data_IF_507827190796
#
_entry.id   IF_507827190796
#
_cell.length_a   1.000
_cell.length_b   1.000
_cell.length_c   1.000
_cell.angle_alpha   90.00
_cell.angle_beta   90.00
_cell.angle_gamma   90.00
#
_symmetry.space_group_name_H-M   'P 1'
#
loop_
_entity.id
_entity.type
_entity.pdbx_description
1 polymer ?
#
# COMPACT_ATOMS: atom_id res chain seq x y z
N UNK A 1 10.60 -9.57 -18.02
CA UNK A 1 10.87 -8.89 -16.98
C UNK A 1 9.94 -8.54 -16.06
N UNK A 2 10.26 -9.14 -14.82
CA UNK A 2 9.25 -9.29 -13.82
C UNK A 2 8.82 -7.48 -13.01
N UNK A 3 7.34 -6.89 -13.46
CA UNK A 3 7.32 -5.62 -12.74
C UNK A 3 7.41 -5.95 -11.32
N UNK A 4 8.34 -5.35 -10.67
CA UNK A 4 8.31 -5.49 -9.24
C UNK A 4 7.07 -4.33 -8.60
N UNK A 5 6.65 -3.34 -9.56
CA UNK A 5 5.74 -2.40 -9.47
C UNK A 5 4.21 -3.51 -9.18
N UNK A 6 4.35 -4.21 -9.92
CA UNK A 6 2.77 -5.15 -10.32
C UNK A 6 2.89 -6.30 -9.09
N UNK A 7 3.71 -6.51 -8.52
CA UNK A 7 4.26 -7.18 -7.02
C UNK A 7 3.99 -6.36 -6.11
N UNK A 8 3.95 -5.18 -5.82
CA UNK A 8 4.53 -4.28 -4.86
C UNK A 8 2.51 -3.42 -4.83
N UNK A 9 1.64 -3.62 -6.05
CA UNK A 9 0.26 -3.14 -6.17
C UNK A 9 -0.89 -4.33 -5.54
N UNK A 10 -0.66 -5.31 -6.19
CA UNK A 10 -1.02 -6.67 -5.77
C UNK A 10 -1.05 -6.98 -4.19
N UNK A 11 0.44 -6.93 -3.69
CA UNK A 11 -0.04 -7.45 -2.14
C UNK A 11 -0.01 -5.90 -1.56
N UNK A 12 0.12 -4.98 -1.56
CA UNK A 12 -0.45 -3.71 -1.09
C UNK A 12 -1.80 -3.75 -0.87
N UNK A 13 -2.54 -4.21 -1.99
CA UNK A 13 -3.97 -4.21 -1.80
C UNK A 13 -4.93 -5.36 -1.66
N UNK A 14 -3.87 -6.55 -1.30
CA UNK A 14 -4.09 -7.49 -0.47
C UNK A 14 -4.29 -7.35 0.99
N UNK A 15 -2.98 -6.68 1.30
CA UNK A 15 -2.84 -6.42 2.76
C UNK A 15 -3.74 -5.82 3.19
N UNK A 16 -4.11 -4.38 2.42
CA UNK A 16 -5.15 -3.45 2.82
C UNK A 16 -6.76 -3.72 2.89
N UNK A 17 -6.63 -5.05 2.24
CA UNK A 17 -8.03 -5.17 1.94
C UNK A 17 -8.06 -6.16 2.97
N UNK A 18 -7.28 -6.59 3.35
CA UNK A 18 -7.13 -8.46 4.53
C UNK A 18 -7.52 -7.26 5.73
N UNK A 19 -7.01 -6.24 5.95
CA UNK A 19 -7.31 -5.69 6.74
C UNK A 19 -8.52 -4.18 7.19
N UNK A 20 -9.26 -4.62 6.12
CA UNK A 20 -10.69 -4.36 5.92
C UNK A 20 -10.98 -2.96 5.40
N UNK A 21 -9.76 -2.24 5.07
CA UNK A 21 -10.28 -1.30 4.06
C UNK A 21 -10.42 -1.23 2.42
N UNK A 22 -11.59 -0.35 2.32
CA UNK A 22 -11.91 -0.33 0.62
C UNK A 22 -11.19 -0.42 -0.36
N UNK A 23 -11.58 -1.40 -0.95
CA UNK A 23 -10.79 -1.96 -2.08
C UNK A 23 -10.23 -0.66 -3.01
N UNK A 24 -11.10 0.66 -3.14
CA UNK A 24 -10.91 2.01 -3.63
C UNK A 24 -9.40 2.42 -2.41
N UNK A 25 -9.40 2.55 -1.35
CA UNK A 25 -8.66 3.30 -0.71
C UNK A 25 -7.42 2.46 -0.82
N UNK A 26 -7.30 0.73 -0.38
CA UNK A 26 -6.60 -0.09 -1.17
C UNK A 26 -5.51 0.00 -2.36
N UNK A 27 -6.00 0.39 -3.34
CA UNK A 27 -5.73 0.48 -4.78
C UNK A 27 -4.92 2.07 -4.79
N UNK A 28 -5.57 3.10 -4.15
CA UNK A 28 -5.02 4.86 -4.10
C UNK A 28 -3.62 3.94 -3.28
N UNK A 29 -3.80 3.54 -2.10
CA UNK A 29 -2.48 3.42 -1.04
C UNK A 29 -1.26 2.72 -1.48
N UNK A 30 -1.60 1.57 -3.01
CA UNK A 30 -1.28 1.09 -3.40
C UNK A 30 -0.26 1.72 -4.56
N UNK A 31 -0.93 2.69 -5.25
CA UNK A 31 -0.53 3.23 -6.15
C UNK A 31 0.71 4.14 -5.71
N UNK A 32 0.41 4.95 -4.37
CA UNK A 32 1.26 5.76 -3.82
C UNK A 32 2.72 4.70 -3.53
N UNK A 33 2.49 3.73 -3.12
CA UNK A 33 3.44 2.78 -2.61
C UNK A 33 4.64 2.37 -3.83
N UNK A 34 3.65 2.31 -5.03
CA UNK A 34 4.44 2.35 -6.26
C UNK A 34 5.17 3.33 -6.82
N UNK A 35 4.43 4.20 -6.87
CA UNK A 35 5.45 6.15 -7.03
C UNK A 35 6.54 5.95 -5.94
N UNK A 36 6.66 5.74 -4.54
CA UNK A 36 7.42 5.50 -4.09
C UNK A 36 8.72 4.52 -4.42
N UNK A 37 8.44 3.28 -4.54
CA UNK A 37 9.10 1.99 -5.48
C UNK A 37 9.80 3.19 -6.15
N UNK A 38 9.30 3.09 -7.35
CA UNK A 38 10.09 4.06 -8.43
C UNK A 38 10.46 5.03 -8.11
N UNK A 39 10.84 5.94 -7.57
CA UNK A 39 11.77 6.60 -6.87
C UNK A 39 12.92 6.36 -5.80
N UNK A 40 12.51 5.56 -4.94
CA UNK A 40 13.29 4.97 -4.42
C UNK A 40 14.43 3.71 -4.45
N UNK A 41 13.70 3.00 -5.69
CA UNK A 41 14.32 1.63 -6.12
C UNK A 41 15.79 1.65 -7.15
N UNK A 42 16.15 2.85 -7.09
CA UNK A 42 17.53 3.56 -7.72
C UNK A 42 18.64 3.30 -6.95
N UNK A 43 18.39 3.37 -5.16
CA UNK A 43 18.98 3.66 -4.47
C UNK A 43 18.95 2.46 -3.48
N UNK A 44 17.78 1.96 -3.01
CA UNK A 44 18.09 1.10 -2.17
C UNK A 44 17.91 -0.81 -2.63
N UNK A 45 19.36 -1.27 -2.21
CA UNK A 45 18.90 -2.54 -2.24
C UNK A 45 18.29 -3.21 -1.40
N UNK A 46 16.86 -3.66 -1.32
CA UNK A 46 16.49 -4.74 -0.48
C UNK A 46 15.45 -4.76 0.07
N UNK A 47 15.36 -3.31 0.89
CA UNK A 47 13.99 -3.06 1.70
C UNK A 47 13.30 -2.06 1.31
N UNK A 48 13.28 -1.89 0.24
CA UNK A 48 11.99 -0.85 -0.34
C UNK A 48 10.50 -1.08 -0.49
N UNK A 49 10.26 -2.43 -0.41
CA UNK A 49 8.87 -3.42 0.05
C UNK A 49 8.41 -2.73 1.12
N UNK A 50 9.25 -2.81 2.51
CA UNK A 50 8.29 -2.61 3.48
C UNK A 50 8.13 -1.37 3.88
N UNK A 51 8.82 -0.62 3.48
CA UNK A 51 8.53 1.21 3.68
C UNK A 51 7.61 1.27 2.71
N UNK A 52 7.59 1.27 1.48
CA UNK A 52 6.41 1.52 0.35
C UNK A 52 5.14 0.35 0.87
N UNK A 53 4.84 -0.12 1.77
CA UNK A 53 4.14 -0.92 2.52
C UNK A 53 3.48 -0.20 3.88
N UNK A 54 4.51 0.51 4.82
CA UNK A 54 4.53 1.32 5.48
C UNK A 54 3.71 2.58 5.37
N UNK A 55 4.32 3.42 4.04
CA UNK A 55 3.50 4.50 3.50
C UNK A 55 1.90 4.60 2.66
N UNK A 56 1.79 3.22 2.45
CA UNK A 56 0.70 2.84 1.98
C UNK A 56 -0.59 2.49 3.34
N UNK A 57 -0.61 1.72 4.27
CA UNK A 57 -0.93 1.61 5.57
C UNK A 57 -1.40 2.96 6.27
N UNK A 58 -0.45 4.09 6.47
CA UNK A 58 -0.35 5.25 7.02
C UNK A 58 -1.78 6.13 5.85
N UNK A 59 -1.29 5.90 4.84
CA UNK A 59 -2.38 6.70 3.62
C UNK A 59 -4.01 5.80 3.87
N UNK A 60 -3.95 5.11 3.78
CA UNK A 60 -5.08 4.05 4.34
C UNK A 60 -5.82 4.55 5.07
N UNK A 61 -4.96 4.84 6.15
CA UNK A 61 -5.28 5.17 7.80
C UNK A 61 -6.08 6.43 7.72
N UNK A 62 -5.61 7.39 6.79
CA UNK A 62 -5.76 8.72 6.72
C UNK A 62 -6.76 8.80 5.93
N UNK A 63 -7.18 8.20 4.60
CA UNK A 63 -8.27 8.16 3.99
C UNK A 63 -9.67 7.95 4.18
N UNK A 64 -9.20 6.33 4.59
CA UNK A 64 -10.22 5.48 5.49
C UNK A 64 -10.02 5.67 7.11
N UNK A 65 -9.93 6.78 8.08
CA UNK A 65 -9.70 6.31 9.85
C UNK A 65 -10.42 5.33 9.90
N UNK A 66 -9.63 3.77 9.73
CA UNK A 66 -10.22 2.34 10.24
C UNK A 66 -12.14 3.08 10.74
N UNK A 67 -12.91 2.79 10.02
CA UNK A 67 -14.13 2.72 10.43
C UNK A 67 -14.35 0.99 11.30
N UNK A 68 -13.37 1.26 12.54
CA UNK A 68 -13.99 0.29 13.52
C UNK A 68 -15.32 0.36 14.20
N UNK A 69 -15.88 -0.64 13.34
CA UNK A 69 -17.47 -1.00 13.28
C UNK A 69 -18.06 -0.21 13.86
N UNK A 70 -18.88 0.78 13.25
CA UNK A 70 -20.31 1.34 14.05
C UNK A 70 -20.98 -0.16 14.58
N UNK A 71 -20.62 -0.65 15.87
CA UNK A 71 -21.24 -1.37 16.63
C UNK A 71 -22.35 -0.58 17.33
N UNK A 72 -23.34 -0.85 16.15
CA UNK A 72 -24.77 -0.42 16.97
C UNK A 72 -25.02 -0.63 18.30
#
# INVERSE_FOLDING_TARGET
MKNYVEFIEKHVVTELVKQGYEQSVARISADIAVEHYRRNAASAKGKIFSDCLHAAKVWAGKYQPQVKAKNR
#
